data_IF_378819888342
#
_entry.id   IF_378819888342
#
_cell.length_a   1.000
_cell.length_b   1.000
_cell.length_c   1.000
_cell.angle_alpha   90.00
_cell.angle_beta   90.00
_cell.angle_gamma   90.00
#
_symmetry.space_group_name_H-M   'P 1'
#
loop_
_entity.id
_entity.type
_entity.pdbx_description
1 polymer ?
#
# COMPACT_ATOMS: atom_id res chain seq x y z
N UNK A 1 29.83 -18.37 17.58
CA UNK A 1 28.84 -17.67 17.08
C UNK A 1 28.43 -16.84 16.25
N UNK A 2 27.88 -17.00 14.70
CA UNK A 2 28.09 -15.50 14.43
C UNK A 2 26.12 -15.36 14.19
N UNK A 3 26.21 -14.00 14.61
CA UNK A 3 25.01 -13.27 14.89
C UNK A 3 24.67 -13.38 13.98
N UNK A 4 23.18 -13.52 14.01
CA UNK A 4 22.09 -13.91 12.93
C UNK A 4 21.83 -12.75 11.76
N UNK A 5 21.85 -11.49 12.63
CA UNK A 5 21.86 -10.10 11.74
C UNK A 5 23.24 -9.83 10.78
N UNK A 6 24.39 -10.70 10.97
CA UNK A 6 25.40 -11.12 10.05
C UNK A 6 24.99 -11.59 8.92
N UNK A 7 23.86 -12.50 9.20
CA UNK A 7 23.62 -13.70 8.10
C UNK A 7 22.82 -13.26 7.00
N UNK A 8 21.70 -12.37 7.80
CA UNK A 8 20.58 -11.21 6.84
C UNK A 8 21.07 -10.37 5.98
N UNK A 9 22.42 -9.57 6.53
CA UNK A 9 23.28 -8.76 5.80
C UNK A 9 23.72 -9.23 4.91
N UNK A 10 24.37 -10.44 5.15
CA UNK A 10 24.85 -10.84 3.86
C UNK A 10 24.27 -11.48 2.66
N UNK A 11 23.18 -11.83 2.98
CA UNK A 11 22.09 -12.49 1.90
C UNK A 11 21.42 -11.25 1.38
N UNK A 12 20.90 -9.97 2.19
CA UNK A 12 20.81 -8.82 1.42
C UNK A 12 21.47 -8.89 0.22
N UNK A 13 22.97 -8.25 0.48
CA UNK A 13 23.90 -7.98 -0.28
C UNK A 13 24.52 -8.97 -1.36
N UNK A 14 23.94 -9.71 -1.28
CA UNK A 14 23.97 -11.17 -2.31
C UNK A 14 22.69 -11.29 -3.46
N UNK A 15 21.50 -11.01 -3.27
CA UNK A 15 20.38 -10.79 -3.69
C UNK A 15 20.09 -9.56 -4.16
N UNK A 16 20.46 -8.81 -3.39
CA UNK A 16 20.36 -7.24 -4.64
C UNK A 16 21.57 -7.37 -5.45
N UNK A 17 22.55 -7.79 -5.25
CA UNK A 17 23.59 -8.22 -6.25
C UNK A 17 23.28 -9.23 -7.82
N UNK A 18 22.37 -9.97 -7.43
CA UNK A 18 21.83 -11.01 -8.37
C UNK A 18 20.90 -10.24 -9.27
N UNK A 19 19.94 -10.02 -8.56
CA UNK A 19 18.88 -9.51 -9.14
C UNK A 19 19.21 -7.97 -10.28
N UNK A 20 20.29 -7.52 -10.07
CA UNK A 20 20.48 -6.12 -11.02
C UNK A 20 20.82 -6.98 -12.33
N UNK A 21 20.30 -8.17 -12.21
CA UNK A 21 21.41 -8.59 -13.51
C UNK A 21 20.35 -8.92 -14.70
N UNK A 22 19.60 -9.45 -14.70
CA UNK A 22 18.43 -9.81 -15.81
C UNK A 22 17.49 -8.84 -16.18
N UNK A 23 17.51 -7.75 -16.24
CA UNK A 23 16.54 -6.82 -17.55
C UNK A 23 17.48 -6.14 -18.19
N UNK A 24 16.15 -5.83 -19.57
CA UNK A 24 17.01 -5.08 -20.70
C UNK A 24 17.93 -4.30 -20.22
N UNK A 25 19.52 -4.21 -20.58
CA UNK A 25 20.46 -3.43 -20.23
C UNK A 25 20.27 -1.85 -20.19
N UNK A 26 19.49 -0.94 -19.01
CA UNK A 26 19.28 0.20 -19.32
C UNK A 26 17.97 0.47 -17.96
N UNK A 27 16.94 -0.37 -18.31
CA UNK A 27 15.93 0.17 -17.28
C UNK A 27 15.73 0.30 -15.63
N UNK A 28 15.61 1.57 -14.73
CA UNK A 28 15.69 1.70 -13.66
C UNK A 28 14.87 0.95 -12.86
N UNK A 29 14.34 -0.56 -12.44
CA UNK A 29 13.59 -0.90 -11.59
C UNK A 29 13.42 -0.08 -10.42
N UNK A 30 11.88 0.34 -9.98
CA UNK A 30 11.42 0.65 -8.68
C UNK A 30 11.55 -0.07 -7.91
N UNK A 31 12.31 0.15 -6.92
CA UNK A 31 12.25 -0.67 -5.09
C UNK A 31 10.91 -0.54 -4.95
N UNK A 32 10.50 -1.72 -4.46
CA UNK A 32 9.03 -2.12 -3.94
C UNK A 32 9.13 -2.92 -2.30
N UNK A 33 8.88 -2.05 -1.27
CA UNK A 33 8.64 -2.77 0.03
C UNK A 33 7.27 -2.75 0.29
N UNK A 34 6.98 -4.22 0.33
CA UNK A 34 5.73 -4.87 0.81
C UNK A 34 5.80 -4.80 2.24
N UNK A 35 5.00 -4.11 2.88
CA UNK A 35 4.91 -4.80 4.76
C UNK A 35 4.46 -6.06 4.75
N UNK A 36 4.62 -7.24 5.31
CA UNK A 36 3.51 -8.16 5.53
C UNK A 36 4.28 -8.55 7.45
N UNK A 37 2.71 -9.30 7.75
CA UNK A 37 2.44 -10.09 8.77
C UNK A 37 1.50 -11.30 8.58
N UNK A 38 1.28 -12.48 8.60
CA UNK A 38 0.13 -13.26 8.87
C UNK A 38 -0.57 -13.10 7.74
N UNK A 39 -0.46 -12.48 6.71
CA UNK A 39 -1.24 -12.61 5.23
C UNK A 39 -0.70 -12.96 4.10
N UNK A 40 -0.07 -14.23 4.16
CA UNK A 40 0.21 -15.08 2.50
C UNK A 40 -0.03 -14.91 1.40
N UNK A 41 -1.93 -15.35 1.79
CA UNK A 41 -2.43 -14.90 0.42
C UNK A 41 -2.33 -14.00 -0.27
N UNK A 42 -2.84 -12.60 0.74
CA UNK A 42 -3.22 -11.43 -0.06
C UNK A 42 -1.40 -10.74 -0.26
N UNK A 43 -0.86 -11.49 0.42
CA UNK A 43 1.12 -10.93 -0.41
C UNK A 43 1.04 -11.56 -1.40
N UNK A 44 0.71 -12.85 -1.62
CA UNK A 44 0.98 -13.66 -3.38
C UNK A 44 0.54 -12.96 -4.03
N UNK A 45 -1.38 -12.60 -3.81
CA UNK A 45 -1.84 -11.71 -4.97
C UNK A 45 -1.63 -10.22 -5.08
N UNK A 46 -1.09 -9.83 -4.39
CA UNK A 46 -0.45 -8.15 -4.18
C UNK A 46 0.92 -8.31 -5.11
N UNK A 47 1.97 -9.16 -5.03
CA UNK A 47 3.11 -9.25 -5.77
C UNK A 47 2.51 -9.83 -7.14
N UNK A 48 1.42 -10.41 -7.36
CA UNK A 48 1.86 -10.95 -8.59
C UNK A 48 0.84 -9.27 -9.60
N UNK A 49 0.19 -8.72 -8.87
CA UNK A 49 -0.44 -7.31 -9.49
C UNK A 49 0.88 -6.40 -9.67
N UNK A 50 1.60 -5.99 -8.37
CA UNK A 50 2.60 -5.26 -8.87
C UNK A 50 3.61 -5.66 -9.91
N UNK A 51 3.94 -7.03 -10.35
CA UNK A 51 4.67 -7.31 -11.73
C UNK A 51 4.12 -7.43 -12.49
N UNK A 52 2.68 -7.04 -12.37
CA UNK A 52 2.34 -6.63 -13.41
C UNK A 52 2.12 -5.13 -14.19
N UNK A 53 2.71 -4.01 -13.32
CA UNK A 53 2.93 -2.91 -13.82
C UNK A 53 3.77 -2.53 -14.56
N UNK A 54 3.27 -1.32 -15.59
CA UNK A 54 4.40 -0.76 -16.75
C UNK A 54 5.56 -0.60 -16.00
N UNK A 55 5.84 0.29 -14.73
CA UNK A 55 6.89 0.32 -14.77
C UNK A 55 7.21 -0.83 -14.27
N UNK A 56 8.29 -1.17 -14.12
CA UNK A 56 9.09 -2.58 -13.64
C UNK A 56 9.85 -2.16 -12.50
N UNK A 57 8.97 -2.86 -11.43
CA UNK A 57 9.55 -3.43 -9.84
C UNK A 57 10.59 -3.90 -9.57
N UNK A 58 11.18 -3.77 -8.76
CA UNK A 58 12.06 -4.55 -7.55
C UNK A 58 11.67 -4.99 -6.35
N UNK A 59 10.71 -6.48 -6.08
CA UNK A 59 9.94 -6.09 -4.79
C UNK A 59 11.25 -6.82 -3.97
N UNK A 60 10.89 -6.14 -2.46
CA UNK A 60 11.17 -6.70 -1.58
C UNK A 60 10.43 -6.88 -0.28
N UNK A 61 9.82 -7.55 0.25
CA UNK A 61 9.04 -8.08 1.05
C UNK A 61 9.93 -7.97 2.61
N UNK A 62 9.29 -7.15 3.31
CA UNK A 62 9.63 -6.97 4.55
C UNK A 62 8.67 -7.06 5.71
N UNK A 63 8.64 -8.58 6.08
CA UNK A 63 8.23 -9.51 7.12
C UNK A 63 8.53 -9.32 8.69
N UNK A 64 7.32 -8.40 9.37
CA UNK A 64 7.35 -8.47 10.65
C UNK A 64 6.98 -9.21 11.40
N UNK A 65 7.74 -10.47 10.96
CA UNK A 65 7.36 -11.63 12.44
C UNK A 65 6.58 -12.73 11.99
N UNK A 66 5.80 -12.86 10.88
CA UNK A 66 5.48 -13.82 10.29
C UNK A 66 5.45 -15.35 11.37
N UNK A 67 4.36 -15.91 11.68
CA UNK A 67 4.29 -17.18 12.33
C UNK A 67 3.49 -18.15 11.83
N UNK A 68 2.22 -17.69 10.92
CA UNK A 68 1.24 -18.29 10.12
C UNK A 68 1.83 -19.28 9.58
N UNK A 69 1.54 -20.59 9.13
CA UNK A 69 2.53 -21.67 8.21
C UNK A 69 1.96 -21.20 7.11
N UNK A 70 1.25 -21.00 6.78
CA UNK A 70 0.57 -20.82 5.31
C UNK A 70 1.63 -19.54 4.77
N UNK A 71 1.35 -18.21 5.34
CA UNK A 71 2.55 -16.86 5.43
C UNK A 71 3.50 -17.96 4.88
N UNK A 72 4.25 -18.45 6.09
CA UNK A 72 5.62 -18.99 6.08
C UNK A 72 6.00 -19.81 4.60
N UNK A 73 4.91 -20.68 4.21
CA UNK A 73 4.94 -20.80 2.66
C UNK A 73 5.15 -20.06 1.39
N UNK A 74 4.52 -19.50 2.11
CA UNK A 74 4.07 -17.80 0.99
C UNK A 74 6.03 -17.62 0.85
N UNK A 75 6.14 -16.93 1.78
CA UNK A 75 6.97 -16.31 1.93
C UNK A 75 8.80 -17.27 1.13
N UNK A 76 8.63 -18.28 1.95
CA UNK A 76 9.54 -19.51 1.27
C UNK A 76 9.20 -19.64 -0.50
N UNK A 77 7.88 -19.35 -1.16
CA UNK A 77 7.79 -19.62 -2.25
C UNK A 77 8.68 -17.85 -3.24
N UNK A 78 8.47 -17.33 -2.46
CA UNK A 78 8.50 -15.65 -3.03
C UNK A 78 9.65 -15.82 -2.72
N UNK A 79 10.80 -16.35 -2.09
CA UNK A 79 12.18 -16.19 -1.82
C UNK A 79 12.74 -16.88 -3.14
N UNK A 80 12.18 -18.33 -3.48
CA UNK A 80 12.67 -19.01 -4.89
C UNK A 80 12.54 -18.77 -5.99
N UNK A 81 11.39 -17.80 -6.32
CA UNK A 81 10.99 -16.74 -7.09
C UNK A 81 12.02 -15.70 -7.36
N UNK A 82 12.79 -15.85 -5.89
CA UNK A 82 13.85 -14.66 -6.49
C UNK A 82 13.54 -13.41 -5.95
N UNK A 83 12.28 -13.09 -4.94
CA UNK A 83 11.81 -11.70 -4.16
C UNK A 83 12.85 -12.04 -3.30
N UNK A 84 13.55 -10.65 -2.66
CA UNK A 84 14.31 -10.43 -1.69
C UNK A 84 12.98 -10.30 -0.23
N UNK A 85 13.03 -11.80 0.55
CA UNK A 85 12.33 -11.19 2.13
C UNK A 85 13.50 -10.58 3.11
N UNK A 86 12.92 -10.22 3.80
CA UNK A 86 13.61 -9.42 4.85
C UNK A 86 12.78 -9.31 6.12
N UNK A 87 13.20 -10.75 7.10
CA UNK A 87 12.55 -11.02 8.25
C UNK A 87 13.01 -10.34 9.55
N UNK A 88 11.77 -9.58 10.24
CA UNK A 88 12.31 -8.52 11.25
C UNK A 88 11.22 -9.31 12.44
N UNK A 89 11.58 -9.18 13.84
CA UNK A 89 10.97 -9.71 14.73
C UNK A 89 9.44 -8.83 14.71
N UNK A 90 8.46 -9.79 15.41
CA UNK A 90 7.13 -9.70 15.49
C UNK A 90 7.13 -7.79 15.83
N UNK A 91 6.52 -6.84 15.46
CA UNK A 91 6.00 -5.44 15.81
C UNK A 91 5.23 -5.43 16.96
N UNK A 92 5.49 -4.66 18.27
CA UNK A 92 4.44 -4.28 19.45
C UNK A 92 3.76 -2.90 19.15
N UNK A 93 4.43 -2.32 18.13
CA UNK A 93 3.74 -0.35 18.19
C UNK A 93 3.73 -0.01 16.98
N UNK A 94 3.72 1.24 16.72
CA UNK A 94 3.60 1.88 15.17
C UNK A 94 5.20 2.42 15.20
N UNK A 95 5.29 2.65 16.02
CA UNK A 95 6.99 3.38 16.57
C UNK A 95 8.23 2.15 16.16
N UNK A 96 7.82 1.20 15.75
CA UNK A 96 8.42 0.12 15.09
C UNK A 96 8.62 0.33 13.45
N UNK A 97 7.38 0.57 13.03
CA UNK A 97 7.73 1.06 11.69
C UNK A 97 8.89 1.65 11.36
N UNK A 98 9.71 2.33 11.96
CA UNK A 98 10.79 2.70 11.94
C UNK A 98 11.85 1.64 10.82
N UNK A 99 11.55 0.38 11.33
CA UNK A 99 12.01 -0.64 10.53
C UNK A 99 12.19 -0.54 9.31
N UNK A 100 11.24 -0.41 8.91
CA UNK A 100 10.39 -0.34 7.19
C UNK A 100 11.49 1.21 6.89
N UNK A 101 11.95 1.82 7.53
CA UNK A 101 12.84 2.95 6.80
C UNK A 101 14.25 1.96 6.56
N UNK A 102 14.54 1.15 7.70
CA UNK A 102 16.17 0.83 7.57
C UNK A 102 16.04 -0.04 6.52
N UNK A 103 14.84 -0.68 5.91
CA UNK A 103 15.08 -1.98 5.17
C UNK A 103 15.43 -1.28 3.62
N UNK A 104 14.62 0.15 3.55
CA UNK A 104 14.56 1.13 2.44
C UNK A 104 15.68 1.72 2.02
N UNK A 105 16.65 1.98 3.33
CA UNK A 105 18.27 2.11 3.69
C UNK A 105 19.15 1.28 3.11
N UNK A 106 18.87 0.39 3.33
CA UNK A 106 19.48 -1.29 2.91
C UNK A 106 19.05 -1.00 1.38
N UNK A 107 18.23 -1.30 1.15
CA UNK A 107 18.18 -1.15 -0.55
C UNK A 107 19.39 -0.49 -1.34
N UNK A 108 19.50 0.88 -0.51
CA UNK A 108 20.02 2.26 -1.17
C UNK A 108 21.87 2.15 -0.71
N UNK A 109 22.30 1.23 -0.05
CA UNK A 109 23.18 1.44 0.47
C UNK A 109 24.27 1.55 -0.64
N UNK A 110 25.31 2.31 -0.47
CA UNK A 110 26.37 2.14 -1.45
C UNK A 110 25.69 2.71 -3.10
N UNK A 111 24.98 3.43 -3.12
CA UNK A 111 23.74 3.82 -4.13
C UNK A 111 23.38 4.87 -4.09
N UNK A 112 23.63 5.60 -5.19
CA UNK A 112 22.62 7.14 -5.76
C UNK A 112 21.26 6.94 -4.99
N UNK A 113 20.27 8.10 -4.15
CA UNK A 113 19.35 7.96 -3.86
C UNK A 113 17.99 7.96 -5.40
N UNK A 114 17.33 7.10 -5.26
CA UNK A 114 16.27 6.72 -6.22
C UNK A 114 14.68 6.86 -5.73
N UNK A 115 13.83 7.23 -6.21
CA UNK A 115 12.54 7.12 -5.96
C UNK A 115 12.16 5.64 -5.50
N UNK A 116 11.17 5.61 -4.66
CA UNK A 116 10.82 4.28 -4.39
C UNK A 116 9.55 3.75 -3.36
N UNK A 117 8.99 3.03 -3.45
CA UNK A 117 7.56 2.63 -3.17
C UNK A 117 7.93 2.06 -1.96
N UNK A 118 6.53 2.12 -1.34
CA UNK A 118 6.38 1.25 0.26
C UNK A 118 4.91 1.07 -0.06
N UNK A 119 4.39 -0.41 0.50
CA UNK A 119 2.47 -0.43 0.47
C UNK A 119 2.77 -1.89 1.52
N UNK A 120 1.36 -1.61 2.02
CA UNK A 120 0.92 -2.93 3.12
C UNK A 120 0.60 -4.21 1.95
N UNK A 121 0.83 -5.38 2.56
CA UNK A 121 0.54 -6.13 1.49
C UNK A 121 -0.65 -6.81 0.85
N UNK A 122 -1.86 -5.61 1.68
CA UNK A 122 -3.52 -6.04 1.53
C UNK A 122 -3.88 -4.79 0.42
N UNK A 123 -3.00 -3.96 0.15
CA UNK A 123 -3.43 -3.06 -0.89
C UNK A 123 -3.37 -3.30 -2.41
N UNK A 124 -4.62 -3.61 -3.10
CA UNK A 124 -4.67 -4.43 -4.19
C UNK A 124 -5.02 -3.28 -5.63
N UNK A 125 -3.96 -3.18 -6.55
CA UNK A 125 -4.51 -2.35 -8.12
C UNK A 125 -5.39 -2.64 -8.60
N UNK A 126 -5.70 -4.07 -8.48
CA UNK A 126 -6.61 -4.90 -9.40
C UNK A 126 -5.79 -4.93 -10.88
N UNK A 127 -6.27 -6.15 -11.36
CA UNK A 127 -5.89 -6.47 -12.81
C UNK A 127 -5.87 -5.27 -13.96
N UNK A 128 -6.75 -4.44 -13.92
CA UNK A 128 -6.65 -3.24 -14.70
C UNK A 128 -6.04 -1.96 -14.58
N UNK A 129 -5.41 -2.21 -13.58
CA UNK A 129 -4.30 -0.44 -12.99
C UNK A 129 -2.89 -0.85 -13.25
N UNK A 130 -2.53 -1.10 -14.52
CA UNK A 130 -1.35 -1.71 -14.94
C UNK A 130 -0.03 0.01 -14.31
N UNK A 131 -0.90 1.11 -14.71
CA UNK A 131 -0.07 2.44 -14.76
C UNK A 131 -0.09 3.30 -13.62
N UNK A 132 -0.80 2.75 -12.50
CA UNK A 132 -0.52 3.21 -11.40
C UNK A 132 0.59 4.06 -11.26
N UNK A 133 1.99 3.39 -10.76
CA UNK A 133 3.12 3.19 -10.48
C UNK A 133 3.37 4.26 -11.55
N UNK A 134 3.17 4.48 -12.98
CA UNK A 134 3.72 5.57 -13.23
C UNK A 134 3.22 6.75 -13.73
N UNK A 135 1.50 7.10 -13.18
CA UNK A 135 0.73 8.20 -12.42
C UNK A 135 1.33 8.49 -11.15
N UNK A 136 1.60 7.73 -10.36
CA UNK A 136 2.46 8.45 -8.78
C UNK A 136 3.60 9.10 -9.35
N UNK A 137 4.77 8.15 -10.38
CA UNK A 137 5.87 9.16 -10.76
C UNK A 137 5.77 10.20 -11.51
N UNK A 138 4.60 10.02 -12.37
CA UNK A 138 5.00 11.24 -13.27
C UNK A 138 4.58 12.46 -12.71
N UNK A 139 3.07 12.37 -11.61
CA UNK A 139 2.97 13.42 -10.89
C UNK A 139 3.56 14.00 -9.95
N UNK A 140 4.30 12.85 -9.05
CA UNK A 140 6.01 13.02 -8.09
C UNK A 140 6.83 14.24 -8.74
N UNK A 141 7.20 13.80 -10.01
CA UNK A 141 8.11 14.30 -10.72
C UNK A 141 7.95 16.07 -10.81
N UNK A 142 6.42 16.30 -11.01
CA UNK A 142 6.30 17.48 -11.74
C UNK A 142 5.45 18.18 -10.02
N UNK A 143 5.28 18.04 -9.23
CA UNK A 143 5.00 18.42 -7.68
C UNK A 143 6.31 18.20 -6.56
N UNK A 144 7.30 19.01 -6.68
CA UNK A 144 8.55 18.89 -5.91
C UNK A 144 8.16 19.40 -4.60
N UNK A 145 6.58 19.74 -3.67
CA UNK A 145 6.60 20.28 -2.92
C UNK A 145 5.55 18.52 -1.98
N UNK A 146 5.61 17.93 -2.88
CA UNK A 146 4.94 16.35 -2.30
C UNK A 146 5.94 15.70 -2.37
N UNK A 147 6.24 14.80 -0.53
CA UNK A 147 7.32 13.88 -0.49
C UNK A 147 6.77 12.21 -1.10
N UNK A 148 5.47 12.37 -1.49
CA UNK A 148 4.97 11.31 -1.83
C UNK A 148 3.38 10.91 -2.41
N UNK A 149 3.44 10.33 -3.80
CA UNK A 149 2.27 10.09 -4.28
C UNK A 149 1.48 8.49 -4.27
N UNK A 150 0.62 8.12 -3.58
CA UNK A 150 -0.27 7.27 -4.01
C UNK A 150 -1.74 6.97 -4.79
N UNK A 151 -2.27 6.39 -4.69
CA UNK A 151 -3.66 5.88 -4.73
C UNK A 151 -4.64 6.45 -3.66
N UNK A 152 -5.86 6.83 -3.96
CA UNK A 152 -7.11 6.76 -3.34
C UNK A 152 -7.03 5.09 -2.70
N UNK A 153 -7.95 5.18 -1.94
CA UNK A 153 -8.30 3.95 -1.31
C UNK A 153 -10.14 3.81 -1.59
N UNK A 154 -10.40 2.90 -2.39
CA UNK A 154 -11.83 3.07 -2.89
C UNK A 154 -12.38 2.93 -1.92
N UNK A 155 -13.87 3.60 -1.65
CA UNK A 155 -14.48 3.61 -0.43
C UNK A 155 -16.23 2.92 -1.42
N UNK A 156 -16.00 3.26 -2.61
CA UNK A 156 -17.73 2.59 -3.40
C UNK A 156 -18.16 1.38 -3.18
N UNK A 157 -17.24 0.96 -2.95
CA UNK A 157 -17.63 -1.24 -3.26
C UNK A 157 -17.03 -1.38 -1.95
N UNK A 158 -17.23 -0.64 -0.62
CA UNK A 158 -17.01 -1.85 0.26
C UNK A 158 -18.00 -2.44 1.00
N UNK A 159 -18.35 -3.57 1.31
CA UNK A 159 -18.79 -4.29 1.45
C UNK A 159 -19.95 -3.66 2.78
N UNK A 160 -21.25 -2.96 2.71
CA UNK A 160 -21.88 -2.61 3.83
C UNK A 160 -22.16 -3.81 5.31
N UNK A 161 -21.70 -4.94 4.81
CA UNK A 161 -21.73 -5.53 6.65
C UNK A 161 -20.14 -5.49 6.52
N UNK A 162 -19.18 -4.90 6.25
CA UNK A 162 -17.82 -4.30 7.35
C UNK A 162 -18.14 -3.90 8.31
N UNK A 163 -17.84 -4.95 9.59
CA UNK A 163 -18.19 -4.41 11.11
C UNK A 163 -17.45 -3.29 11.24
N UNK A 164 -16.53 -2.27 10.43
CA UNK A 164 -16.00 -1.04 10.63
C UNK A 164 -16.43 -0.12 9.69
N UNK A 165 -17.38 -0.29 8.67
CA UNK A 165 -18.15 0.17 7.82
C UNK A 165 -18.01 1.81 8.04
N UNK A 166 -19.16 2.32 8.80
CA UNK A 166 -19.56 3.36 9.19
C UNK A 166 -17.92 4.23 9.67
N UNK A 167 -17.40 4.08 10.65
CA UNK A 167 -15.94 4.15 11.20
C UNK A 167 -14.97 4.16 9.79
N UNK A 168 -14.89 3.75 9.04
CA UNK A 168 -14.44 3.67 8.06
C UNK A 168 -14.74 4.56 6.89
N UNK A 169 -15.83 4.66 6.63
CA UNK A 169 -16.85 5.65 5.65
C UNK A 169 -16.68 7.50 6.29
N UNK A 170 -16.68 7.32 7.36
CA UNK A 170 -16.54 8.79 8.27
C UNK A 170 -15.07 9.24 8.24
N UNK A 171 -14.04 8.62 8.71
CA UNK A 171 -13.01 8.90 8.00
C UNK A 171 -12.58 9.18 6.84
N UNK A 172 -12.29 8.23 5.86
CA UNK A 172 -12.12 8.01 4.71
C UNK A 172 -12.45 9.11 3.57
N UNK A 173 -14.25 9.08 4.00
CA UNK A 173 -15.05 10.44 3.18
C UNK A 173 -14.49 11.92 3.64
N UNK A 174 -14.57 11.83 5.30
CA UNK A 174 -14.02 12.95 5.48
C UNK A 174 -12.58 13.61 5.45
N UNK A 175 -11.16 12.70 5.12
CA UNK A 175 -10.37 13.15 5.34
C UNK A 175 -10.12 12.91 3.85
N UNK A 176 -10.64 12.51 2.27
CA UNK A 176 -10.22 12.88 1.22
C UNK A 176 -11.15 12.75 0.60
N UNK A 177 -12.56 12.53 0.49
CA UNK A 177 -13.44 12.11 -0.45
C UNK A 177 -14.57 13.51 -0.31
N UNK A 178 -14.25 14.07 0.71
CA UNK A 178 -14.95 15.49 0.68
C UNK A 178 -15.30 16.49 0.16
N UNK A 179 -13.99 16.68 -0.86
CA UNK A 179 -13.24 17.66 -1.22
C UNK A 179 -13.32 17.72 -2.77
N UNK A 180 -12.72 18.67 -3.63
CA UNK A 180 -13.22 18.66 -5.09
C UNK A 180 -11.58 18.08 -5.33
N UNK A 181 -11.57 17.53 -6.17
CA UNK A 181 -10.37 16.76 -6.99
C UNK A 181 -8.91 18.39 -7.69
N UNK A 182 -8.30 18.41 -7.40
CA UNK A 182 -6.99 18.83 -8.14
C UNK A 182 -6.92 18.49 -9.66
N UNK A 183 -6.32 18.73 -10.33
CA UNK A 183 -6.10 18.08 -11.96
C UNK A 183 -4.79 18.65 -12.40
N UNK A 184 -3.89 18.29 -12.82
CA UNK A 184 -3.30 17.29 -13.69
C UNK A 184 -2.84 17.12 -14.63
N UNK A 185 -2.15 17.41 -15.55
CA UNK A 185 -1.40 16.38 -16.86
C UNK A 185 0.07 16.20 -16.97
N UNK A 186 0.33 15.61 -15.84
CA UNK A 186 1.61 15.35 -16.35
C UNK A 186 1.99 14.00 -17.29
N UNK A 187 3.35 15.16 -18.12
CA UNK A 187 3.77 13.69 -19.36
C UNK A 187 2.69 13.98 -20.32
N UNK A 188 1.48 14.68 -20.05
CA UNK A 188 0.47 14.35 -20.89
C UNK A 188 -1.02 13.00 -20.68
N UNK A 189 -0.56 13.02 -19.40
CA UNK A 189 -1.52 12.19 -18.30
C UNK A 189 -2.67 12.36 -17.63
N UNK A 190 -3.75 12.68 -17.77
CA UNK A 190 -4.17 13.23 -16.96
C UNK A 190 -4.79 12.75 -15.78
N UNK A 191 -4.39 13.48 -14.78
CA UNK A 191 -4.55 12.91 -13.28
C UNK A 191 -5.61 13.75 -12.65
N UNK A 192 -6.71 13.46 -11.44
CA UNK A 192 -7.44 13.61 -10.65
C UNK A 192 -6.72 13.25 -9.30
N UNK A 193 -6.37 14.12 -8.43
CA UNK A 193 -5.71 13.78 -7.22
C UNK A 193 -6.48 14.93 -5.65
N UNK A 194 -5.84 14.12 -4.64
CA UNK A 194 -6.33 15.20 -3.52
C UNK A 194 -4.93 15.29 -2.80
N UNK A 195 -4.40 16.51 -2.13
CA UNK A 195 -3.55 16.84 -1.41
C UNK A 195 -3.95 15.96 -0.12
N UNK A 196 -3.68 14.59 0.53
CA UNK A 196 -3.65 14.07 1.75
C UNK A 196 -2.25 13.17 2.12
N UNK A 197 -2.23 13.05 3.41
CA UNK A 197 -1.21 12.57 4.01
C UNK A 197 -1.17 10.49 3.45
N UNK A 198 -0.41 10.34 3.35
CA UNK A 198 -0.38 8.58 2.99
C UNK A 198 0.18 7.85 3.95
N UNK A 199 -0.67 7.15 4.98
CA UNK A 199 -0.27 6.06 5.49
C UNK A 199 0.54 4.93 4.80
N UNK A 200 0.87 3.81 5.51
CA UNK A 200 1.20 2.45 4.99
C UNK A 200 0.85 2.11 3.73
N UNK A 201 -0.18 2.84 3.69
CA UNK A 201 -0.90 2.72 2.40
C UNK A 201 0.07 2.14 1.04
N UNK A 202 -0.12 2.16 -0.60
CA UNK A 202 0.73 2.05 -1.53
C UNK A 202 1.03 3.93 -1.53
N UNK A 203 2.38 3.69 -1.64
CA UNK A 203 2.72 5.27 -1.74
C UNK A 203 4.15 5.36 -2.74
N UNK A 204 4.62 5.71 -3.73
CA UNK A 204 5.43 6.14 -4.78
C UNK A 204 6.28 6.94 -3.49
N UNK A 205 7.54 7.19 -3.21
CA UNK A 205 8.10 8.39 -2.19
C UNK A 205 9.51 9.48 -3.43
N UNK A 206 9.26 10.13 -2.95
CA UNK A 206 11.09 10.94 -3.83
C UNK A 206 11.74 10.43 -3.49
N UNK A 207 13.29 10.10 -4.58
CA UNK A 207 14.45 10.19 -4.17
C UNK A 207 14.53 11.01 -2.85
N UNK A 208 15.53 10.30 -1.89
CA UNK A 208 16.27 10.67 -0.65
C UNK A 208 15.04 10.97 0.58
N UNK A 209 13.80 10.79 0.33
CA UNK A 209 12.99 10.98 1.75
C UNK A 209 13.09 10.00 2.21
N UNK A 210 12.58 9.90 3.62
CA UNK A 210 13.05 8.93 4.77
C UNK A 210 11.75 8.54 4.17
N UNK A 211 10.80 7.41 4.98
CA UNK A 211 10.23 6.83 5.15
C UNK A 211 9.38 6.88 6.68
N UNK A 212 7.66 7.23 6.41
CA UNK A 212 7.81 7.23 7.86
C UNK A 212 5.99 7.05 7.75
N UNK A 213 5.33 6.58 8.90
CA UNK A 213 4.69 5.69 9.02
C UNK A 213 3.52 7.01 8.38
N UNK A 214 3.48 8.00 8.43
CA UNK A 214 2.29 8.73 7.86
C UNK A 214 3.35 10.39 7.48
N UNK A 215 3.01 10.17 5.61
CA UNK A 215 3.71 11.36 5.01
C UNK A 215 3.12 12.06 4.51
N UNK A 216 3.59 13.38 4.22
CA UNK A 216 2.44 14.62 3.40
C UNK A 216 2.72 14.39 1.52
N UNK A 217 1.43 14.54 0.87
CA UNK A 217 0.98 13.63 0.09
C UNK A 217 0.01 13.89 -0.68
N UNK A 218 -0.39 13.27 -2.15
CA UNK A 218 -0.84 13.09 -2.73
C UNK A 218 -1.58 11.98 -3.06
N UNK A 219 -2.92 11.64 -3.22
CA UNK A 219 -4.19 10.42 -3.68
C UNK A 219 -4.44 10.53 -4.97
N UNK A 220 -4.56 9.65 -6.32
CA UNK A 220 -4.75 9.84 -6.89
C UNK A 220 -6.35 8.99 -7.05
N UNK A 221 -6.93 9.70 -7.95
CA UNK A 221 -8.27 9.08 -8.14
C UNK A 221 -8.38 8.19 -9.18
N UNK A 222 -9.56 7.37 -9.75
CA UNK A 222 -9.71 6.94 -10.97
C UNK A 222 -9.03 7.35 -11.89
N UNK A 223 -8.61 6.52 -12.76
CA UNK A 223 -7.94 5.22 -12.98
C UNK A 223 -7.43 4.13 -11.88
N UNK A 224 -6.59 5.08 -10.86
CA UNK A 224 -5.09 4.81 -10.44
C UNK A 224 -5.44 4.32 -8.65
N UNK A 225 -7.25 4.39 -8.55
CA UNK A 225 -7.07 4.12 -7.07
C UNK A 225 -6.98 2.70 -6.80
N UNK A 226 -6.98 2.11 -5.38
CA UNK A 226 -5.98 0.79 -4.85
C UNK A 226 -7.73 0.61 -4.10
N UNK A 227 -7.88 -0.82 -3.96
CA UNK A 227 -8.48 -1.71 -2.73
C UNK A 227 -7.89 -2.06 -1.55
N UNK A 228 -8.22 -1.53 -0.60
CA UNK A 228 -7.89 -2.27 0.93
C UNK A 228 -8.71 -4.08 1.12
N UNK A 229 -7.73 -4.89 1.63
CA UNK A 229 -8.62 -6.13 0.92
C UNK A 229 -8.88 -6.33 2.31
N UNK A 230 -8.44 -6.11 3.34
CA UNK A 230 -9.34 -6.01 4.58
C UNK A 230 -10.50 -6.00 4.93
N UNK A 231 -11.26 -5.23 4.14
CA UNK A 231 -12.33 -4.36 4.23
C UNK A 231 -12.97 -5.32 3.30
N UNK A 232 -12.84 -6.22 2.66
CA UNK A 232 -13.63 -7.29 1.86
C UNK A 232 -13.66 -8.69 2.69
N UNK A 233 -14.02 -8.87 3.94
CA UNK A 233 -13.88 -10.04 4.61
C UNK A 233 -14.58 -11.36 3.56
N UNK A 234 -15.47 -11.47 2.67
CA UNK A 234 -16.34 -12.38 2.44
C UNK A 234 -15.39 -12.57 0.70
N UNK A 235 -14.44 -11.99 0.62
CA UNK A 235 -13.74 -12.07 -0.35
C UNK A 235 -12.42 -12.72 -0.27
N UNK A 236 -11.95 -12.92 1.21
CA UNK A 236 -10.37 -12.70 1.71
C UNK A 236 -10.20 -13.10 2.89
N UNK A 237 -9.86 -14.17 3.35
CA UNK A 237 -9.57 -14.76 4.97
C UNK A 237 -8.67 -13.71 5.21
N UNK A 238 -9.33 -13.16 6.63
CA UNK A 238 -8.62 -12.50 7.54
C UNK A 238 -8.44 -12.60 9.07
N UNK A 239 -9.24 -13.94 8.90
CA UNK A 239 -9.70 -14.51 9.95
C UNK A 239 -7.80 -14.72 10.88
N UNK A 240 -7.31 -15.52 10.06
CA UNK A 240 -5.98 -15.59 10.66
C UNK A 240 -4.90 -14.07 11.45
N UNK A 241 -4.97 -13.12 10.68
CA UNK A 241 -4.05 -12.29 10.83
C UNK A 241 -5.30 -11.54 12.19
N UNK A 242 -6.24 -11.53 11.94
CA UNK A 242 -6.99 -10.96 13.29
C UNK A 242 -7.08 -11.73 14.40
N UNK A 243 -6.85 -12.88 14.57
CA UNK A 243 -6.65 -13.85 15.96
C UNK A 243 -4.97 -13.99 16.21
N UNK A 244 -4.44 -13.60 15.25
CA UNK A 244 -2.87 -13.05 16.06
C UNK A 244 -2.57 -11.66 16.17
N UNK A 245 -3.56 -10.53 16.16
CA UNK A 245 -3.44 -9.37 16.74
C UNK A 245 -3.77 -9.47 18.05
N UNK A 246 -3.12 -9.54 19.30
CA UNK A 246 -3.51 -9.62 20.79
C UNK A 246 -4.02 -8.11 21.42
N UNK A 247 -5.02 -7.65 20.58
CA UNK A 247 -5.43 -5.72 20.62
C UNK A 247 -4.36 -5.04 20.89
N UNK A 248 -3.20 -5.33 20.41
CA UNK A 248 -2.33 -3.96 20.08
C UNK A 248 -2.79 -3.29 18.90
N UNK A 249 -2.42 -1.53 19.30
CA UNK A 249 -2.79 -0.96 18.03
C UNK A 249 -2.48 -1.27 16.39
N UNK A 250 -1.40 -1.90 15.97
CA UNK A 250 -0.92 -1.69 15.67
C UNK A 250 -1.81 -1.95 13.62
N UNK A 251 -2.81 -2.42 13.89
CA UNK A 251 -3.90 -2.31 12.95
C UNK A 251 -5.22 -1.47 13.25
N UNK A 252 -5.60 -0.77 12.56
CA UNK A 252 -6.51 0.48 13.05
C UNK A 252 -7.89 -0.47 12.73
N UNK A 253 -8.18 -1.25 11.13
CA UNK A 253 -9.02 -1.82 10.85
C UNK A 253 -9.54 -2.86 11.53
N UNK A 254 -8.58 -3.98 12.00
CA UNK A 254 -8.66 -5.68 12.75
C UNK A 254 -8.58 -5.21 14.07
N UNK A 255 -8.70 -4.07 15.03
CA UNK A 255 -8.72 -4.32 16.36
C UNK A 255 -9.65 -4.72 16.54
N UNK A 256 -10.36 -5.88 17.61
CA UNK A 256 -11.85 -6.06 18.12
C UNK A 256 -12.26 -5.16 19.07
N UNK A 257 -11.65 -4.88 19.74
CA UNK A 257 -11.66 -3.47 21.03
C UNK A 257 -12.11 -2.21 20.10
N UNK A 258 -12.00 -1.65 18.82
CA UNK A 258 -12.39 -0.64 18.40
C UNK A 258 -13.58 -1.09 17.47
N UNK A 259 -14.05 -2.24 17.71
CA UNK A 259 -14.93 -2.86 16.80
C UNK A 259 -16.20 -2.23 17.57
N UNK A 260 -16.07 -3.11 19.02
CA UNK A 260 -16.75 -2.80 19.82
C UNK A 260 -17.39 -1.02 20.51
N UNK A 261 -16.20 -0.73 20.35
CA UNK A 261 -16.20 0.96 20.44
C UNK A 261 -17.35 1.52 19.50
N UNK A 262 -17.14 1.13 18.15
CA UNK A 262 -17.26 1.55 16.89
C UNK A 262 -18.95 1.65 16.71
N UNK A 263 -19.46 0.57 17.33
CA UNK A 263 -20.74 0.15 17.26
C UNK A 263 -21.55 1.15 17.01
N UNK A 264 -21.84 2.22 17.91
CA UNK A 264 -22.54 3.09 17.93
C UNK A 264 -22.94 4.16 17.46
N UNK A 265 -21.39 4.52 16.81
CA UNK A 265 -20.98 5.36 15.66
C UNK A 265 -21.52 5.84 14.65
N UNK A 266 -22.90 6.77 14.48
CA UNK A 266 -23.72 7.49 13.30
C UNK A 266 -22.45 7.33 12.04
N UNK A 267 -22.98 7.62 10.86
CA UNK A 267 -22.72 7.80 9.50
C UNK A 267 -22.77 9.59 9.68
N UNK A 268 -21.49 9.85 9.28
CA UNK A 268 -21.54 11.77 9.65
C UNK A 268 -21.54 12.34 8.10
N UNK A 269 -21.26 11.16 6.74
CA UNK A 269 -21.24 11.82 5.45
C UNK A 269 -22.48 11.15 4.87
N UNK A 270 -22.68 11.97 4.00
CA UNK A 270 -24.47 11.19 3.07
C UNK A 270 -23.99 11.54 1.60
N UNK A 271 -22.32 12.13 1.18
CA UNK A 271 -22.30 11.98 0.14
C UNK A 271 -20.58 12.74 0.19
N UNK A 272 -19.77 11.71 -0.95
CA UNK A 272 -18.63 11.94 -1.39
C UNK A 272 -18.41 12.32 -2.89
N UNK A 273 -17.20 12.99 -2.66
CA UNK A 273 -16.78 13.15 -4.82
C UNK A 273 -15.38 11.98 -4.93
N UNK A 274 -16.45 11.52 -6.10
CA UNK A 274 -15.32 10.54 -7.23
C UNK A 274 -14.98 11.21 -8.72
N UNK A 275 -14.82 9.79 -9.22
CA UNK A 275 -13.74 10.58 -10.45
C UNK A 275 -14.10 9.47 -10.83
N UNK A 276 -14.64 9.50 -12.48
CA UNK A 276 -15.51 8.37 -13.27
C UNK A 276 -14.68 9.19 -14.76
N UNK A 277 -14.74 8.11 -15.55
CA UNK A 277 -14.55 8.01 -16.65
C UNK A 277 -15.93 7.73 -17.35
N UNK A 278 -16.10 9.08 -18.55
CA UNK A 278 -17.48 8.94 -18.98
C UNK A 278 -17.28 8.24 -20.57
N UNK A 279 -18.33 8.29 -20.94
CA UNK A 279 -18.45 7.63 -22.11
C UNK A 279 -17.70 7.72 -23.47
N UNK A 280 -17.27 8.81 -23.31
CA UNK A 280 -16.52 9.41 -24.51
C UNK A 280 -14.59 9.08 -23.93
N UNK A 281 -14.85 8.63 -22.74
CA UNK A 281 -13.79 8.22 -22.27
C UNK A 281 -12.59 9.55 -21.39
N UNK A 282 -13.49 10.80 -21.03
CA UNK A 282 -12.91 11.68 -20.42
C UNK A 282 -12.92 11.49 -18.76
N UNK A 283 -11.94 11.52 -18.05
CA UNK A 283 -12.51 12.19 -16.55
C UNK A 283 -13.45 12.95 -16.09
N UNK A 284 -14.35 13.14 -15.08
CA UNK A 284 -15.20 13.86 -14.81
C UNK A 284 -15.29 13.26 -13.07
N UNK A 285 -15.41 14.06 -12.68
CA UNK A 285 -15.78 14.78 -10.80
C UNK A 285 -17.34 14.30 -10.72
N UNK A 286 -17.58 13.34 -10.37
CA UNK A 286 -19.20 12.81 -9.70
C UNK A 286 -19.34 13.20 -7.98
N UNK A 287 -20.81 13.00 -7.82
CA UNK A 287 -21.25 13.54 -6.67
C UNK A 287 -21.82 11.68 -6.34
N UNK A 288 -21.35 11.09 -5.28
CA UNK A 288 -21.75 9.64 -5.09
C UNK A 288 -22.38 10.04 -3.62
N UNK A 289 -23.88 9.06 -3.38
CA UNK A 289 -24.39 8.93 -2.07
C UNK A 289 -23.32 7.85 -1.59
N UNK A 290 -23.40 7.92 0.16
CA UNK A 290 -23.05 7.12 0.70
C UNK A 290 -23.93 6.09 1.41
N UNK A 291 -23.80 5.02 0.73
CA UNK A 291 -24.84 3.94 1.13
C UNK A 291 -24.79 3.64 2.77
N UNK A 292 -26.08 3.64 3.41
CA UNK A 292 -26.69 3.43 4.65
C UNK A 292 -25.84 2.10 4.89
N UNK A 293 -25.49 1.79 6.13
CA UNK A 293 -25.23 0.38 6.85
C UNK A 293 -26.18 -0.18 6.42
N UNK A 294 -25.60 -1.88 6.20
CA UNK A 294 -26.86 -2.92 6.74
C UNK A 294 -26.79 -3.03 8.30
N UNK A 295 -28.61 -2.92 8.61
CA UNK A 295 -29.44 -2.93 9.56
C UNK A 295 -29.08 -4.26 10.53
#
# INVERSE_FOLDING_TARGET
MTNPLTKVRSRLERTTRRNATVGRRGERRLPLVLISYNRGEMLRGVVDEYRRQSVPVDIVVHDNGSDDPRTLDVLLQLEREGVTVVRRPAISSTDELALVDETVQEIFRGRAPAPYAVSDCDVSLGQSASETLAACLDLLAETPDLECVGPMLRVDDVPRSYPLYVPLMNRHVGAFWSREPHWSAPRGRLVAFQRASIATTLAVYRAGTTFRHVSPGARLYHPYSARHLEWYPDEHDVSTYRSSIDGSAISNWSNPARERSNRQVKLEHTTFRDVTETDDGSLTTVTRPVPPPVA
#
